data_IF_764309297819
#
_entry.id   IF_764309297819
#
_cell.length_a   1.000
_cell.length_b   1.000
_cell.length_c   1.000
_cell.angle_alpha   90.00
_cell.angle_beta   90.00
_cell.angle_gamma   90.00
#
_symmetry.space_group_name_H-M   'P 1'
#
loop_
_entity.id
_entity.type
_entity.pdbx_description
1 polymer ?
#
# COMPACT_ATOMS: atom_id res chain seq x y z
N UNK A 1 -48.58 -63.43 -5.53
CA UNK A 1 -47.38 -62.48 -4.92
C UNK A 1 -46.30 -62.17 -5.97
N UNK A 2 -46.88 -60.89 -6.66
CA UNK A 2 -46.03 -60.58 -8.03
C UNK A 2 -45.07 -59.32 -8.22
N UNK A 3 -44.03 -59.87 -8.03
CA UNK A 3 -42.99 -58.66 -7.88
C UNK A 3 -43.35 -57.87 -9.33
N UNK A 4 -43.38 -56.35 -8.67
CA UNK A 4 -42.83 -55.47 -9.76
C UNK A 4 -41.53 -55.48 -9.43
N UNK A 5 -41.36 -55.52 -11.17
CA UNK A 5 -39.84 -54.90 -11.55
C UNK A 5 -40.02 -53.49 -11.97
N UNK A 6 -39.03 -53.04 -10.87
CA UNK A 6 -38.24 -51.48 -11.42
C UNK A 6 -37.96 -51.26 -12.13
N UNK A 7 -38.40 -49.92 -12.91
CA UNK A 7 -37.90 -49.73 -14.12
C UNK A 7 -36.65 -49.05 -14.36
N UNK A 8 -35.35 -49.42 -15.13
CA UNK A 8 -34.11 -49.02 -15.04
C UNK A 8 -33.76 -47.67 -15.31
N UNK A 9 -35.10 -46.93 -16.12
CA UNK A 9 -35.10 -45.19 -16.79
C UNK A 9 -35.17 -44.24 -16.01
N UNK A 10 -35.60 -44.88 -14.51
CA UNK A 10 -35.50 -43.60 -13.74
C UNK A 10 -34.33 -43.17 -13.12
N UNK A 11 -32.97 -43.88 -13.22
CA UNK A 11 -31.29 -44.10 -12.73
C UNK A 11 -30.15 -42.88 -13.16
N UNK A 12 -31.02 -42.52 -14.68
CA UNK A 12 -29.95 -41.74 -15.45
C UNK A 12 -29.91 -40.40 -15.63
N UNK A 13 -30.44 -39.59 -14.79
CA UNK A 13 -31.27 -38.28 -14.73
C UNK A 13 -30.77 -37.30 -13.44
N UNK A 14 -29.89 -37.92 -12.97
CA UNK A 14 -29.16 -37.45 -11.92
C UNK A 14 -27.55 -36.95 -12.40
N UNK A 15 -27.61 -36.90 -13.60
CA UNK A 15 -26.45 -35.73 -14.25
C UNK A 15 -25.87 -34.32 -12.85
N UNK A 16 -25.41 -34.04 -12.13
CA UNK A 16 -25.04 -33.00 -11.43
C UNK A 16 -25.22 -32.05 -11.78
N UNK A 17 -26.50 -31.16 -11.79
CA UNK A 17 -26.70 -30.05 -11.96
C UNK A 17 -25.64 -29.18 -11.62
N UNK A 18 -24.90 -28.02 -12.45
CA UNK A 18 -23.64 -27.34 -11.72
C UNK A 18 -24.46 -25.99 -11.00
N UNK A 19 -24.15 -25.93 -9.76
CA UNK A 19 -25.28 -25.18 -8.55
C UNK A 19 -24.57 -24.07 -9.23
N UNK A 20 -25.12 -22.87 -9.77
CA UNK A 20 -25.15 -21.57 -9.74
C UNK A 20 -24.62 -20.74 -8.74
N UNK A 21 -24.82 -21.26 -7.40
CA UNK A 21 -24.50 -20.35 -5.98
C UNK A 21 -22.77 -20.89 -5.77
N UNK A 22 -22.92 -21.64 -6.09
CA UNK A 22 -21.63 -22.46 -6.41
C UNK A 22 -20.59 -21.85 -7.37
N UNK A 23 -20.84 -21.48 -8.50
CA UNK A 23 -20.15 -20.55 -9.42
C UNK A 23 -20.06 -18.81 -8.99
N UNK A 24 -21.19 -18.49 -8.55
CA UNK A 24 -21.28 -17.89 -7.87
C UNK A 24 -19.88 -17.12 -6.92
N UNK A 25 -19.88 -18.00 -5.58
CA UNK A 25 -19.43 -18.09 -4.70
C UNK A 25 -17.78 -18.60 -5.48
N UNK A 26 -17.83 -19.16 -6.51
CA UNK A 26 -16.09 -19.09 -7.18
C UNK A 26 -15.75 -17.58 -7.65
N UNK A 27 -16.64 -17.27 -8.42
CA UNK A 27 -16.44 -15.84 -8.96
C UNK A 27 -16.15 -14.69 -7.68
N UNK A 28 -16.43 -14.59 -6.74
CA UNK A 28 -16.40 -13.65 -5.42
C UNK A 28 -14.85 -14.11 -5.30
N UNK A 29 -14.27 -15.19 -5.37
CA UNK A 29 -12.92 -15.37 -4.79
C UNK A 29 -11.96 -14.25 -6.05
N UNK A 30 -12.37 -14.17 -7.33
CA UNK A 30 -11.52 -13.55 -8.36
C UNK A 30 -11.73 -11.85 -8.29
N UNK A 31 -10.68 -11.78 -7.48
CA UNK A 31 -10.10 -10.34 -7.82
C UNK A 31 -9.51 -9.70 -9.14
N UNK A 32 -10.05 -8.26 -9.18
CA UNK A 32 -9.25 -7.47 -10.68
C UNK A 32 -7.76 -7.05 -10.03
N UNK A 33 -7.23 -7.39 -11.37
CA UNK A 33 -5.68 -7.19 -10.85
C UNK A 33 -5.37 -5.59 -10.59
N UNK A 34 -6.15 -4.57 -10.98
CA UNK A 34 -5.72 -3.49 -10.70
C UNK A 34 -6.57 -2.90 -9.48
N UNK A 35 -7.30 -3.36 -9.69
CA UNK A 35 -8.69 -2.50 -8.48
C UNK A 35 -8.26 -3.32 -6.85
N UNK A 36 -8.17 -4.53 -6.89
CA UNK A 36 -7.58 -5.00 -5.88
C UNK A 36 -8.92 -5.56 -4.73
N UNK A 37 -10.05 -5.54 -5.79
CA UNK A 37 -11.50 -6.19 -5.42
C UNK A 37 -12.36 -7.00 -5.88
N UNK A 38 -13.28 -8.40 -5.48
CA UNK A 38 -14.08 -8.98 -6.20
C UNK A 38 -14.46 -8.44 -7.79
N UNK A 39 -14.32 -8.93 -8.42
CA UNK A 39 -15.39 -8.90 -10.08
C UNK A 39 -16.77 -8.45 -9.58
N UNK A 40 -17.24 -9.22 -9.03
CA UNK A 40 -18.81 -9.82 -8.58
C UNK A 40 -19.25 -8.36 -7.63
N UNK A 41 -18.54 -7.36 -6.87
CA UNK A 41 -18.47 -6.21 -6.53
C UNK A 41 -18.49 -5.16 -6.74
N UNK A 42 -17.43 -5.24 -7.97
CA UNK A 42 -16.96 -3.79 -8.55
C UNK A 42 -18.02 -3.97 -9.69
N UNK A 43 -18.91 -5.05 -9.99
CA UNK A 43 -19.91 -4.55 -11.04
C UNK A 43 -19.32 -4.91 -12.88
N UNK A 44 -18.30 -5.92 -12.62
CA UNK A 44 -17.48 -6.11 -13.60
C UNK A 44 -17.82 -7.47 -14.06
N UNK A 45 -18.80 -8.16 -13.25
CA UNK A 45 -19.51 -9.76 -13.75
C UNK A 45 -21.08 -9.29 -14.66
N UNK A 46 -20.91 -9.59 -15.68
CA UNK A 46 -21.77 -9.24 -16.82
C UNK A 46 -23.02 -10.31 -16.94
N UNK A 47 -22.40 -11.82 -16.42
CA UNK A 47 -23.71 -12.98 -16.06
C UNK A 47 -23.02 -14.02 -16.34
N UNK A 48 -23.62 -15.26 -15.60
CA UNK A 48 -23.49 -16.30 -16.60
C UNK A 48 -24.16 -17.64 -16.42
N UNK A 49 -24.06 -18.35 -17.69
CA UNK A 49 -24.67 -18.90 -18.42
C UNK A 49 -24.19 -20.76 -18.66
N UNK A 50 -24.79 -21.67 -17.72
CA UNK A 50 -24.41 -22.68 -17.94
C UNK A 50 -25.28 -23.57 -19.23
N UNK A 51 -24.40 -24.47 -19.50
CA UNK A 51 -25.30 -25.39 -20.87
C UNK A 51 -25.69 -26.71 -20.08
N UNK A 52 -26.33 -27.26 -20.99
CA UNK A 52 -26.48 -28.73 -20.52
C UNK A 52 -25.12 -29.70 -20.79
N UNK A 53 -24.01 -29.45 -21.39
CA UNK A 53 -22.99 -30.18 -21.31
C UNK A 53 -22.12 -29.82 -20.54
N UNK A 54 -22.39 -29.05 -19.28
CA UNK A 54 -21.45 -28.65 -18.48
C UNK A 54 -20.58 -27.75 -18.72
N UNK A 55 -20.48 -26.73 -19.53
CA UNK A 55 -20.15 -25.47 -20.40
C UNK A 55 -20.44 -24.45 -19.38
N UNK A 56 -19.50 -23.75 -18.61
CA UNK A 56 -20.03 -22.67 -18.17
C UNK A 56 -19.64 -21.39 -19.18
N UNK A 57 -20.60 -20.51 -19.10
CA UNK A 57 -19.95 -19.15 -20.06
C UNK A 57 -19.91 -18.26 -19.07
N UNK A 58 -18.74 -17.08 -18.92
CA UNK A 58 -19.04 -16.27 -17.73
C UNK A 58 -18.74 -14.67 -18.44
N UNK A 59 -19.88 -13.98 -18.59
CA UNK A 59 -19.69 -12.87 -19.17
C UNK A 59 -18.73 -11.98 -18.27
N UNK A 60 -17.93 -11.36 -18.63
CA UNK A 60 -16.89 -10.10 -17.85
C UNK A 60 -17.08 -8.43 -18.74
N UNK A 61 -17.52 -7.42 -17.56
CA UNK A 61 -16.95 -6.12 -17.96
C UNK A 61 -15.34 -5.74 -17.79
N UNK A 62 -14.47 -5.18 -19.09
CA UNK A 62 -13.57 -4.34 -18.38
C UNK A 62 -13.74 -2.89 -18.45
N UNK A 63 -12.97 -2.32 -17.63
CA UNK A 63 -13.02 -0.82 -17.96
C UNK A 63 -12.71 0.03 -19.13
N UNK A 64 -11.90 -0.52 -19.76
CA UNK A 64 -11.84 -0.49 -21.02
C UNK A 64 -11.29 -0.87 -22.25
N UNK A 65 -11.66 -0.93 -23.13
CA UNK A 65 -10.97 -1.71 -24.65
C UNK A 65 -9.76 -2.30 -24.82
N UNK A 66 -8.74 -1.29 -24.35
CA UNK A 66 -7.47 -2.01 -24.31
C UNK A 66 -6.47 -2.47 -23.25
N UNK A 67 -7.59 -3.05 -22.33
CA UNK A 67 -7.00 -3.57 -20.56
C UNK A 67 -6.21 -4.26 -20.86
N UNK A 68 -4.47 -3.95 -20.17
CA UNK A 68 -3.67 -5.04 -20.45
C UNK A 68 -3.86 -6.06 -19.52
N UNK A 69 -4.64 -6.30 -18.75
CA UNK A 69 -5.10 -7.21 -17.55
C UNK A 69 -5.79 -8.38 -18.50
N UNK A 70 -6.20 -8.01 -19.81
CA UNK A 70 -7.32 -9.04 -20.06
C UNK A 70 -6.80 -10.05 -19.65
N UNK A 71 -5.96 -11.21 -20.20
CA UNK A 71 -5.80 -12.14 -20.45
C UNK A 71 -5.13 -12.95 -18.83
N UNK A 72 -5.16 -12.39 -17.59
CA UNK A 72 -5.00 -12.66 -16.24
C UNK A 72 -6.18 -12.31 -15.74
N UNK A 73 -7.06 -11.82 -16.17
CA UNK A 73 -8.67 -11.96 -15.69
C UNK A 73 -9.51 -13.13 -16.33
N UNK A 74 -8.54 -13.37 -17.92
CA UNK A 74 -9.81 -14.56 -17.87
C UNK A 74 -8.86 -15.67 -17.60
N UNK A 75 -7.38 -15.86 -17.31
CA UNK A 75 -7.20 -17.22 -16.31
C UNK A 75 -7.42 -17.17 -15.11
N UNK A 76 -7.80 -16.09 -14.29
CA UNK A 76 -8.57 -16.31 -13.00
C UNK A 76 -9.73 -16.90 -12.97
N UNK A 77 -10.87 -16.30 -13.79
CA UNK A 77 -11.85 -16.37 -13.90
C UNK A 77 -12.13 -17.91 -14.38
N UNK A 78 -11.25 -18.48 -15.29
CA UNK A 78 -10.87 -19.57 -15.72
C UNK A 78 -10.40 -20.45 -15.02
N UNK A 79 -9.37 -20.51 -14.05
CA UNK A 79 -9.34 -21.16 -12.88
C UNK A 79 -10.09 -21.51 -11.78
N UNK A 80 -10.66 -20.22 -11.54
CA UNK A 80 -11.58 -20.20 -10.66
C UNK A 80 -13.32 -20.74 -10.65
N UNK A 81 -13.14 -20.70 -11.83
CA UNK A 81 -14.94 -22.01 -12.52
C UNK A 81 -14.70 -23.36 -12.43
N UNK A 82 -13.07 -23.37 -12.97
CA UNK A 82 -13.02 -24.86 -13.50
C UNK A 82 -12.70 -25.37 -11.86
N UNK A 83 -12.57 -24.90 -10.96
CA UNK A 83 -12.70 -25.78 -9.67
C UNK A 83 -14.16 -25.92 -8.89
N UNK A 84 -15.30 -25.76 -9.41
CA UNK A 84 -16.59 -26.40 -9.52
C UNK A 84 -17.23 -27.49 -9.73
N UNK A 85 -17.15 -28.24 -8.97
CA UNK A 85 -17.86 -29.77 -9.31
C UNK A 85 -19.15 -29.54 -10.61
N UNK A 86 -18.64 -30.41 -11.45
CA UNK A 86 -19.36 -30.27 -13.03
C UNK A 86 -19.20 -29.58 -14.01
N UNK A 87 -18.08 -29.14 -13.69
CA UNK A 87 -18.00 -27.69 -14.71
C UNK A 87 -16.90 -28.74 -16.07
N UNK A 88 -17.52 -28.98 -16.70
CA UNK A 88 -16.72 -29.47 -17.64
C UNK A 88 -15.55 -28.50 -18.83
N UNK A 89 -15.73 -27.66 -18.70
CA UNK A 89 -14.85 -26.09 -19.53
C UNK A 89 -15.69 -25.07 -19.20
N UNK A 90 -14.85 -23.81 -19.24
CA UNK A 90 -15.38 -22.66 -19.09
C UNK A 90 -15.21 -21.79 -20.22
N UNK A 91 -15.51 -20.87 -20.68
CA UNK A 91 -15.93 -19.68 -21.73
C UNK A 91 -15.65 -18.54 -21.24
N UNK A 92 -14.77 -17.07 -21.07
CA UNK A 92 -15.04 -16.63 -20.69
C UNK A 92 -15.25 -15.13 -21.66
N UNK A 93 -16.58 -14.26 -21.95
CA UNK A 93 -16.33 -13.61 -22.42
C UNK A 93 -16.64 -12.11 -22.13
N UNK A 94 -15.03 -11.58 -22.99
CA UNK A 94 -14.97 -10.52 -22.56
C UNK A 94 -15.67 -9.37 -22.99
N UNK A 95 -16.66 -8.09 -22.70
CA UNK A 95 -17.23 -7.04 -22.88
C UNK A 95 -16.48 -5.76 -22.33
N UNK A 96 -16.61 -4.66 -23.21
CA UNK A 96 -16.18 -3.13 -22.43
C UNK A 96 -17.60 -2.28 -21.82
N UNK A 97 -17.28 -1.84 -20.44
CA UNK A 97 -18.25 -1.36 -19.95
C UNK A 97 -18.66 0.32 -20.33
N UNK A 98 -20.35 -0.03 -20.54
CA UNK A 98 -21.01 1.33 -20.71
C UNK A 98 -20.47 2.36 -20.27
N UNK A 99 -21.29 3.80 -20.67
CA UNK A 99 -21.16 5.38 -19.95
C UNK A 99 -21.53 5.22 -18.48
N UNK A 100 -22.82 4.22 -17.99
CA UNK A 100 -23.48 4.58 -17.24
C UNK A 100 -23.08 3.58 -16.16
N UNK A 101 -22.34 2.44 -16.26
CA UNK A 101 -21.64 1.16 -15.74
C UNK A 101 -20.32 2.04 -15.03
N UNK A 102 -19.85 2.60 -15.96
CA UNK A 102 -18.26 3.29 -15.57
C UNK A 102 -18.49 4.09 -14.90
N UNK A 103 -19.94 5.06 -14.80
CA UNK A 103 -20.22 6.20 -13.94
C UNK A 103 -20.39 5.44 -12.54
N UNK A 104 -20.96 4.33 -12.20
CA UNK A 104 -21.12 3.77 -10.95
C UNK A 104 -20.59 3.15 -10.57
N UNK A 105 -19.15 2.57 -11.06
CA UNK A 105 -17.76 2.02 -10.66
C UNK A 105 -17.18 2.95 -10.13
N UNK A 106 -16.88 4.32 -10.63
CA UNK A 106 -16.47 5.33 -10.48
C UNK A 106 -17.23 5.99 -8.83
N UNK A 107 -18.53 5.91 -8.78
CA UNK A 107 -19.54 6.30 -7.74
C UNK A 107 -18.62 5.01 -6.47
N UNK A 108 -18.83 3.77 -7.05
CA UNK A 108 -18.27 2.27 -5.77
C UNK A 108 -16.88 2.55 -5.21
N UNK A 109 -15.92 3.09 -6.55
CA UNK A 109 -14.60 3.56 -6.13
C UNK A 109 -14.50 4.38 -4.73
N UNK A 110 -14.71 5.57 -5.73
CA UNK A 110 -14.36 7.03 -4.74
C UNK A 110 -14.90 7.43 -3.56
N UNK A 111 -16.61 6.47 -3.34
CA UNK A 111 -17.01 6.96 -1.89
C UNK A 111 -18.08 8.15 -1.57
N UNK A 112 -16.97 9.15 -2.26
CA UNK A 112 -17.09 10.48 -1.65
C UNK A 112 -17.23 11.44 -3.21
N UNK A 113 -17.61 12.63 -2.34
CA UNK A 113 -17.49 13.82 -3.79
C UNK A 113 -15.78 13.91 -4.14
N UNK A 114 -15.59 14.84 -5.34
CA UNK A 114 -14.51 14.64 -5.99
C UNK A 114 -13.31 15.44 -5.32
N UNK A 115 -11.79 14.95 -5.03
CA UNK A 115 -11.26 15.25 -4.03
C UNK A 115 -11.32 15.63 -2.99
N UNK A 116 -11.51 14.71 -2.43
CA UNK A 116 -11.85 14.83 -0.89
C UNK A 116 -10.60 13.98 -0.26
N UNK A 117 -9.85 14.32 0.44
CA UNK A 117 -8.56 13.61 1.41
C UNK A 117 -8.94 12.72 1.99
N UNK A 118 -9.63 11.02 2.36
CA UNK A 118 -10.04 10.45 2.92
C UNK A 118 -9.51 10.36 4.26
N UNK A 119 -7.75 10.63 3.93
CA UNK A 119 -6.94 10.25 5.32
C UNK A 119 -7.32 11.52 5.96
N UNK A 120 -7.37 12.63 5.81
CA UNK A 120 -7.46 13.98 6.76
C UNK A 120 -8.82 14.12 7.01
N UNK A 121 -9.17 13.14 6.93
CA UNK A 121 -11.16 13.02 7.84
C UNK A 121 -10.89 12.29 8.93
N UNK A 122 -11.99 13.07 10.15
CA UNK A 122 -12.05 12.95 11.46
C UNK A 122 -12.16 11.62 12.01
N UNK A 123 -13.04 10.67 10.53
CA UNK A 123 -13.13 9.52 11.02
C UNK A 123 -12.32 8.54 10.32
N UNK A 124 -10.92 8.83 9.82
CA UNK A 124 -9.91 7.91 9.33
C UNK A 124 -9.35 7.48 10.29
N UNK A 125 -9.33 6.17 9.90
CA UNK A 125 -8.91 4.59 10.60
C UNK A 125 -7.32 4.13 10.39
N UNK A 126 -7.21 5.13 8.61
CA UNK A 126 -5.52 4.74 8.40
C UNK A 126 -4.91 5.70 8.94
N UNK A 127 -3.92 5.58 9.36
CA UNK A 127 -2.45 6.03 10.48
C UNK A 127 -1.65 6.25 9.19
N UNK A 128 -0.96 7.58 9.24
CA UNK A 128 -0.36 8.54 8.25
C UNK A 128 0.95 8.71 9.34
N UNK A 129 2.18 8.12 8.35
CA UNK A 129 3.57 8.55 9.08
C UNK A 129 4.03 9.39 7.89
N UNK A 130 4.53 10.74 7.97
CA UNK A 130 5.35 11.55 7.27
C UNK A 130 7.57 11.40 7.51
N UNK A 131 7.61 10.67 7.06
CA UNK A 131 8.73 10.14 6.84
C UNK A 131 9.90 11.51 6.19
N UNK A 132 10.78 12.15 8.00
CA UNK A 132 11.30 13.22 7.44
C UNK A 132 12.69 12.88 7.66
N UNK A 133 13.58 13.53 7.45
CA UNK A 133 14.95 13.83 7.49
C UNK A 133 15.58 14.99 7.47
N UNK A 134 16.81 16.01 8.16
CA UNK A 134 17.04 17.33 8.27
C UNK A 134 17.95 16.93 7.55
N UNK A 135 18.96 16.61 6.85
CA UNK A 135 20.16 16.35 6.00
C UNK A 135 19.57 14.89 4.48
N UNK A 136 19.64 15.22 3.04
CA UNK A 136 19.97 14.08 2.63
C UNK A 136 21.28 12.83 2.79
N UNK A 137 21.02 11.38 2.46
CA UNK A 137 22.12 10.37 2.59
C UNK A 137 21.78 10.12 3.75
N UNK A 138 21.22 10.32 4.88
CA UNK A 138 20.81 9.58 6.00
C UNK A 138 20.07 8.26 5.46
N UNK A 139 19.75 7.76 4.63
CA UNK A 139 19.18 6.02 4.39
C UNK A 139 17.28 6.64 4.30
N UNK A 140 16.60 8.10 4.71
CA UNK A 140 15.63 7.98 4.73
C UNK A 140 14.52 6.82 4.36
N UNK A 141 14.90 7.02 2.66
CA UNK A 141 13.79 6.54 1.36
C UNK A 141 14.04 4.72 1.71
N UNK A 142 15.32 4.00 2.17
CA UNK A 142 15.91 2.94 2.42
C UNK A 142 14.77 1.84 3.97
N UNK A 143 15.09 2.87 4.79
CA UNK A 143 14.03 2.67 5.86
C UNK A 143 12.81 2.85 5.51
N UNK A 144 12.08 3.68 5.05
CA UNK A 144 10.89 4.03 4.61
C UNK A 144 10.71 2.80 3.88
N UNK A 145 10.72 2.18 2.83
CA UNK A 145 10.55 1.08 1.47
C UNK A 145 10.83 0.04 2.85
N UNK A 146 11.61 -0.28 3.66
CA UNK A 146 11.79 -1.37 4.34
C UNK A 146 10.78 -1.42 5.39
N UNK A 147 10.55 -0.39 5.75
CA UNK A 147 9.41 -0.57 7.11
C UNK A 147 7.68 -0.93 6.19
N UNK A 148 7.78 -0.20 5.17
CA UNK A 148 6.22 -0.82 4.27
C UNK A 148 6.42 -2.00 3.55
N UNK A 149 7.19 -2.97 3.70
CA UNK A 149 7.13 -4.09 3.29
C UNK A 149 7.38 -4.56 4.64
N UNK A 150 7.78 -4.74 5.56
CA UNK A 150 7.87 -5.06 7.54
C UNK A 150 6.38 -4.84 7.91
N UNK A 151 5.75 -3.88 7.16
CA UNK A 151 4.24 -3.33 8.02
C UNK A 151 3.38 -4.54 6.92
N UNK A 152 3.35 -4.69 5.42
CA UNK A 152 2.79 -5.40 4.60
C UNK A 152 2.77 -6.96 5.05
N UNK A 153 4.09 -7.35 5.63
CA UNK A 153 4.62 -8.90 5.71
C UNK A 153 3.69 -8.83 7.08
N UNK A 154 3.14 -8.09 7.88
CA UNK A 154 2.74 -8.46 8.82
C UNK A 154 1.07 -8.65 8.81
N UNK A 155 0.27 -7.98 7.06
CA UNK A 155 -1.23 -8.55 7.28
C UNK A 155 -1.34 -7.29 7.21
N UNK A 156 -0.71 -6.01 7.28
CA UNK A 156 -0.99 -4.61 7.29
C UNK A 156 -1.37 -3.84 5.91
N UNK A 157 -2.53 -3.36 5.56
CA UNK A 157 -2.75 -2.78 3.76
C UNK A 157 -2.12 -1.26 4.17
N UNK A 158 -1.10 -1.42 3.25
CA UNK A 158 0.41 -0.76 2.97
C UNK A 158 0.15 0.64 1.69
N UNK A 159 0.28 1.84 2.16
CA UNK A 159 0.25 2.71 1.12
C UNK A 159 1.59 3.62 1.20
N UNK A 160 2.36 3.83 0.21
CA UNK A 160 3.38 4.82 0.23
C UNK A 160 3.66 5.61 -0.83
N UNK A 161 3.70 7.32 -0.63
CA UNK A 161 3.72 8.04 -1.13
C UNK A 161 5.24 8.52 -1.17
N UNK A 162 6.20 8.32 -2.48
CA UNK A 162 7.31 8.97 -2.61
C UNK A 162 6.85 10.19 -3.26
N UNK A 163 7.27 11.38 -1.69
CA UNK A 163 7.26 12.78 -2.38
C UNK A 163 8.93 13.42 -2.54
N UNK A 164 9.29 12.28 -2.44
CA UNK A 164 10.81 13.25 -2.84
C UNK A 164 11.15 13.33 -4.45
N UNK A 165 10.78 14.38 -5.16
CA UNK A 165 10.65 14.34 -6.47
C UNK A 165 11.55 14.99 -6.71
N UNK A 166 13.32 15.02 -6.02
CA UNK A 166 14.46 14.85 -6.68
C UNK A 166 15.18 13.65 -6.48
N UNK A 167 14.80 12.90 -5.99
CA UNK A 167 15.54 11.36 -5.07
C UNK A 167 14.63 9.95 -5.77
N UNK A 168 12.83 10.19 -6.02
CA UNK A 168 12.44 9.70 -6.35
C UNK A 168 13.04 8.09 -6.53
N UNK A 169 13.48 7.50 -5.32
CA UNK A 169 14.60 6.25 -5.13
C UNK A 169 12.75 4.99 -4.88
N UNK A 170 12.15 5.06 -3.80
CA UNK A 170 11.08 4.23 -3.69
C UNK A 170 10.55 3.23 -4.30
N UNK A 171 10.19 3.60 -6.04
CA UNK A 171 9.43 2.54 -7.09
C UNK A 171 10.07 1.19 -7.21
N UNK A 172 11.62 1.54 -7.19
CA UNK A 172 13.02 0.77 -7.44
C UNK A 172 13.15 0.14 -6.58
N UNK A 173 13.33 1.07 -4.96
CA UNK A 173 13.97 -0.06 -4.42
C UNK A 173 12.43 -1.54 -3.87
N UNK A 174 11.09 -1.13 -4.25
CA UNK A 174 9.83 -1.80 -4.35
C UNK A 174 9.63 -2.56 -5.15
N UNK A 175 10.76 -2.86 -6.45
CA UNK A 175 10.41 -3.37 -7.79
C UNK A 175 9.04 -3.07 -8.57
N UNK A 176 8.60 -1.92 -7.67
CA UNK A 176 6.81 -1.15 -8.24
C UNK A 176 7.36 -0.41 -9.44
N UNK A 177 8.17 -1.10 -10.67
CA UNK A 177 8.61 -0.02 -11.10
C UNK A 177 7.38 0.12 -12.79
N UNK A 178 6.67 -0.42 -12.75
CA UNK A 178 5.14 -0.28 -13.49
C UNK A 178 5.08 0.96 -13.48
N UNK A 179 4.11 1.48 -14.72
CA UNK A 179 3.30 2.55 -14.86
C UNK A 179 2.22 2.73 -14.22
N UNK A 180 1.49 3.30 -13.07
CA UNK A 180 0.20 3.77 -12.81
C UNK A 180 -0.53 3.79 -13.98
N UNK A 181 -1.93 3.48 -13.75
CA UNK A 181 -2.36 2.69 -14.82
C UNK A 181 -4.20 3.73 -14.26
N UNK A 182 -5.19 4.33 -15.27
CA UNK A 182 -6.14 5.20 -14.81
C UNK A 182 -7.17 4.38 -15.11
N UNK A 183 -8.27 4.17 -14.10
CA UNK A 183 -9.20 3.94 -14.47
C UNK A 183 -10.57 4.72 -13.62
N UNK A 184 -11.24 5.45 -14.70
CA UNK A 184 -12.19 6.53 -14.48
C UNK A 184 -11.87 7.64 -14.31
N UNK A 185 -11.07 7.64 -14.15
CA UNK A 185 -9.96 9.27 -13.59
C UNK A 185 -9.32 9.01 -12.45
N UNK A 186 -9.16 7.79 -12.04
CA UNK A 186 -8.68 7.20 -10.69
C UNK A 186 -7.13 6.74 -11.12
N UNK A 187 -6.00 6.79 -10.60
CA UNK A 187 -4.58 6.69 -10.67
C UNK A 187 -4.87 5.15 -10.10
N UNK A 188 -4.39 4.44 -10.45
CA UNK A 188 -4.28 2.61 -9.60
C UNK A 188 -2.68 2.85 -9.50
N UNK A 189 -2.51 2.34 -8.08
CA UNK A 189 -1.28 2.63 -7.98
C UNK A 189 -0.32 1.46 -8.19
N UNK A 190 1.04 1.08 -9.12
CA UNK A 190 1.40 0.05 -8.94
C UNK A 190 1.79 -0.66 -7.07
N UNK A 191 1.91 -2.24 -7.54
CA UNK A 191 2.08 -2.71 -6.08
C UNK A 191 3.64 -3.27 -6.33
N UNK A 192 4.26 -3.39 -5.13
CA UNK A 192 5.53 -4.20 -4.88
C UNK A 192 5.88 -4.55 -3.57
N UNK A 193 6.03 -5.83 -3.35
CA UNK A 193 5.79 -6.69 -1.90
C UNK A 193 4.62 -6.68 -0.80
N UNK A 194 3.53 -6.08 -1.84
CA UNK A 194 2.30 -5.69 -0.92
C UNK A 194 1.63 -4.54 -0.42
N UNK A 195 2.91 -3.55 -0.78
CA UNK A 195 2.93 -2.29 -0.92
C UNK A 195 2.43 -1.43 -2.01
N UNK A 196 1.03 -0.16 -1.95
CA UNK A 196 1.21 0.41 -2.85
C UNK A 196 1.68 1.48 -3.19
N UNK A 197 2.27 2.03 -4.37
CA UNK A 197 3.42 2.86 -4.11
C UNK A 197 2.96 4.29 -5.29
N UNK A 198 2.93 5.67 -4.83
CA UNK A 198 2.86 6.41 -5.82
C UNK A 198 4.16 7.25 -5.86
N UNK A 199 4.42 7.66 -7.26
CA UNK A 199 5.52 8.73 -7.17
C UNK A 199 5.36 9.38 -8.04
N UNK A 200 6.06 10.38 -8.30
CA UNK A 200 6.33 11.92 -8.80
C UNK A 200 6.83 11.31 -10.29
N UNK A 201 7.57 10.56 -10.05
CA UNK A 201 9.02 10.01 -11.59
C UNK A 201 7.75 9.72 -12.56
N UNK A 202 6.71 9.04 -12.76
CA UNK A 202 5.86 8.61 -14.11
C UNK A 202 5.13 9.89 -14.71
N UNK A 203 4.63 10.76 -13.45
CA UNK A 203 4.33 12.39 -14.11
C UNK A 203 5.04 13.32 -14.48
N UNK A 204 6.54 12.82 -14.86
CA UNK A 204 7.58 14.09 -14.87
C UNK A 204 7.45 13.96 -16.91
N UNK A 205 7.04 15.11 -17.08
CA UNK A 205 7.35 15.78 -18.72
C UNK A 205 8.72 15.47 -18.96
N UNK A 206 8.42 14.28 -20.41
CA UNK A 206 10.19 14.26 -20.69
C UNK A 206 11.04 13.09 -19.76
N UNK A 207 10.34 12.13 -19.06
CA UNK A 207 10.87 11.25 -18.41
C UNK A 207 12.37 11.34 -17.41
N UNK A 208 13.10 10.75 -16.96
CA UNK A 208 13.61 10.41 -15.49
C UNK A 208 15.15 11.41 -15.73
N UNK A 209 15.16 11.60 -17.31
CA UNK A 209 16.39 12.52 -17.22
C UNK A 209 16.34 13.84 -17.38
N UNK A 210 14.95 14.22 -17.63
CA UNK A 210 15.04 16.11 -17.64
C UNK A 210 14.85 16.66 -16.52
N UNK A 211 15.55 17.59 -15.98
CA UNK A 211 15.45 18.36 -14.82
C UNK A 211 14.19 18.99 -14.74
N UNK A 212 13.32 18.73 -14.34
CA UNK A 212 11.97 19.44 -13.81
C UNK A 212 11.90 20.62 -12.60
N UNK A 213 12.18 21.78 -12.87
CA UNK A 213 12.16 22.74 -11.71
C UNK A 213 10.21 22.73 -10.88
N UNK A 214 10.31 22.26 -10.20
CA UNK A 214 8.97 22.28 -9.55
C UNK A 214 8.67 23.33 -8.34
N UNK A 215 7.86 24.04 -8.39
CA UNK A 215 7.39 25.57 -7.94
C UNK A 215 6.56 24.74 -7.19
N UNK A 216 6.58 25.36 -5.58
CA UNK A 216 6.10 25.07 -4.37
C UNK A 216 4.57 24.74 -4.79
N UNK A 217 3.80 25.69 -5.47
CA UNK A 217 2.64 24.68 -5.42
C UNK A 217 2.15 24.23 -6.28
N UNK A 218 3.09 23.92 -7.68
CA UNK A 218 3.02 22.57 -8.24
C UNK A 218 3.00 21.11 -7.65
N UNK A 219 3.99 21.20 -6.37
CA UNK A 219 3.99 20.14 -5.86
C UNK A 219 2.96 20.07 -4.41
N UNK A 220 2.39 20.99 -4.25
CA UNK A 220 1.18 20.97 -3.48
C UNK A 220 -0.04 20.49 -4.07
N UNK A 221 -0.50 20.56 -5.42
CA UNK A 221 -0.91 20.29 -6.26
C UNK A 221 -0.95 18.70 -6.77
N UNK A 222 0.15 18.11 -6.46
CA UNK A 222 0.63 16.67 -6.93
C UNK A 222 0.39 15.88 -5.94
N UNK A 223 0.87 16.24 -4.85
CA UNK A 223 0.61 15.70 -3.58
C UNK A 223 -0.90 15.39 -3.40
N UNK A 224 -1.40 16.88 -3.42
CA UNK A 224 -3.05 16.74 -3.24
C UNK A 224 -3.88 15.58 -4.01
N UNK A 225 -3.38 15.53 -5.65
CA UNK A 225 -3.50 14.14 -6.61
C UNK A 225 -3.13 12.94 -6.27
N UNK A 226 -2.36 13.04 -5.16
CA UNK A 226 -1.45 11.05 -5.03
C UNK A 226 -2.61 11.30 -4.13
N UNK A 227 -2.95 11.86 -2.61
CA UNK A 227 -3.63 11.91 -1.80
C UNK A 227 -5.40 11.74 -2.23
N UNK A 228 -5.67 12.16 -3.03
CA UNK A 228 -7.25 12.20 -3.30
C UNK A 228 -7.43 11.52 -4.59
N UNK A 229 -6.80 11.44 -5.84
CA UNK A 229 -6.93 10.84 -6.72
C UNK A 229 -6.65 9.56 -7.16
N UNK A 230 -5.75 8.77 -6.06
CA UNK A 230 -5.20 7.84 -5.91
C UNK A 230 -6.03 6.95 -5.31
N UNK A 231 -6.10 5.65 -6.47
CA UNK A 231 -6.66 4.49 -5.56
C UNK A 231 -6.17 3.65 -4.66
N UNK A 232 -6.24 4.27 -3.43
CA UNK A 232 -5.67 3.51 -2.56
C UNK A 232 -6.22 2.33 -1.71
N UNK A 233 -7.49 2.17 -1.33
CA UNK A 233 -8.51 1.08 -0.99
C UNK A 233 -8.36 1.56 0.50
N UNK A 234 -8.50 0.55 1.20
CA UNK A 234 -8.94 0.44 2.90
C UNK A 234 -7.19 0.44 2.68
N UNK A 235 -6.64 1.56 3.45
CA UNK A 235 -5.26 1.56 4.41
C UNK A 235 -5.03 1.54 5.39
N UNK A 236 -4.24 0.54 6.65
CA UNK A 236 -3.95 0.58 7.64
C UNK A 236 -2.81 1.84 8.02
N UNK A 237 -1.91 1.94 7.04
CA UNK A 237 -0.99 2.74 7.20
C UNK A 237 -0.77 3.02 6.04
N UNK A 238 -0.32 4.49 6.00
CA UNK A 238 0.25 5.16 4.95
C UNK A 238 1.38 6.36 5.25
N UNK A 239 2.66 5.74 4.75
CA UNK A 239 3.78 6.44 5.20
C UNK A 239 3.83 7.07 3.84
N UNK A 240 4.63 8.42 4.05
CA UNK A 240 4.83 9.53 3.07
C UNK A 240 6.81 9.57 3.27
N UNK A 241 7.11 9.19 2.04
CA UNK A 241 9.11 9.75 1.74
C UNK A 241 8.79 11.01 1.28
N UNK A 242 9.01 12.21 2.56
CA UNK A 242 9.56 13.51 2.38
C UNK A 242 10.75 13.55 1.91
N UNK A 243 11.04 14.59 1.26
CA UNK A 243 12.36 15.37 0.55
C UNK A 243 13.34 15.53 2.15
N UNK A 244 14.74 15.63 1.90
CA UNK A 244 15.34 16.24 2.50
C UNK A 244 14.91 17.40 2.73
N UNK A 245 15.29 18.05 4.50
CA UNK A 245 14.68 19.00 5.34
C UNK A 245 13.18 19.35 5.57
N UNK A 246 12.88 21.10 5.90
CA UNK A 246 11.81 21.27 5.96
C UNK A 246 11.05 22.25 5.07
N UNK A 247 11.24 22.12 3.53
CA UNK A 247 11.15 22.66 2.74
C UNK A 247 9.15 22.27 2.42
N UNK A 248 8.95 23.14 1.43
CA UNK A 248 7.37 22.98 0.96
C UNK A 248 6.62 22.04 1.05
N UNK A 249 7.03 21.03 0.65
CA UNK A 249 6.48 19.57 0.72
C UNK A 249 6.15 19.33 2.13
N UNK A 250 6.84 19.41 2.84
CA UNK A 250 6.53 18.88 4.72
C UNK A 250 5.59 19.90 4.46
N UNK A 251 5.50 21.22 4.58
CA UNK A 251 4.45 22.55 4.78
C UNK A 251 3.19 21.76 3.78
N UNK A 252 3.28 21.35 2.90
CA UNK A 252 2.36 21.08 2.01
C UNK A 252 1.29 19.52 3.07
N UNK A 253 2.43 18.88 3.21
CA UNK A 253 1.76 17.36 3.89
C UNK A 253 1.18 17.82 5.10
N UNK A 254 1.56 18.75 5.87
CA UNK A 254 0.88 19.41 7.01
C UNK A 254 -0.53 19.94 6.79
N UNK A 255 -0.36 20.64 5.64
CA UNK A 255 -1.62 21.13 5.25
C UNK A 255 -3.22 20.27 4.80
N UNK A 256 -2.17 19.45 4.03
CA UNK A 256 -2.86 18.24 3.81
C UNK A 256 -3.50 16.97 4.52
N UNK A 257 -2.51 17.09 5.37
CA UNK A 257 -2.73 15.65 6.26
C UNK A 257 -2.56 16.23 8.16
N UNK A 258 -3.30 16.85 8.13
CA UNK A 258 -3.04 17.93 9.99
C UNK A 258 -2.61 16.64 11.05
N UNK A 259 -3.32 15.30 10.32
CA UNK A 259 -3.26 14.04 11.69
C UNK A 259 -2.19 13.27 11.20
N UNK A 260 -1.26 13.78 10.50
CA UNK A 260 0.23 12.78 10.19
C UNK A 260 1.12 12.81 11.31
N UNK A 261 1.65 12.00 11.62
CA UNK A 261 2.98 11.79 12.54
C UNK A 261 4.09 11.74 11.99
N UNK A 262 4.55 12.50 12.58
CA UNK A 262 6.28 12.66 12.27
C UNK A 262 7.48 11.62 12.62
N UNK A 263 8.47 10.67 11.74
CA UNK A 263 9.43 10.45 11.98
C UNK A 263 10.25 11.06 11.55
N UNK A 264 11.18 10.91 12.71
CA UNK A 264 12.32 12.04 12.05
C UNK A 264 13.82 10.70 11.80
N UNK A 265 14.48 10.44 11.04
CA UNK A 265 15.50 9.54 10.09
C UNK A 265 16.53 10.26 10.24
N UNK A 266 17.48 10.12 10.99
CA UNK A 266 18.64 10.24 11.86
C UNK A 266 19.82 9.14 11.48
N UNK A 267 21.01 10.10 11.53
CA UNK A 267 22.66 9.16 11.68
C UNK A 267 23.12 9.39 12.99
N UNK A 268 23.90 8.80 13.24
CA UNK A 268 24.89 9.10 15.42
C UNK A 268 25.86 10.23 14.94
N UNK A 269 25.94 10.88 14.19
CA UNK A 269 26.94 12.17 13.71
C UNK A 269 25.87 13.48 14.67
N UNK A 270 27.08 13.94 15.44
CA UNK A 270 26.50 15.20 15.96
C UNK A 270 25.93 16.65 15.30
N UNK A 271 26.27 16.70 14.04
CA UNK A 271 25.29 17.73 13.00
C UNK A 271 23.95 17.40 13.08
N UNK A 272 23.42 16.02 13.78
CA UNK A 272 21.78 15.48 13.60
C UNK A 272 21.37 16.55 14.34
N UNK A 273 21.68 17.16 15.33
CA UNK A 273 21.39 18.10 16.49
C UNK A 273 20.25 19.49 15.84
N UNK A 274 21.08 20.01 14.58
CA UNK A 274 20.28 20.94 14.03
C UNK A 274 19.41 20.41 13.47
N UNK A 275 19.52 19.20 13.07
CA UNK A 275 18.23 18.41 12.20
C UNK A 275 16.76 18.69 13.30
N UNK A 276 17.31 18.02 14.49
CA UNK A 276 16.17 18.69 15.61
C UNK A 276 15.78 19.48 15.71
N UNK A 277 16.25 20.42 16.01
CA UNK A 277 15.54 21.77 16.32
C UNK A 277 15.10 22.52 14.62
N UNK A 278 14.89 21.72 13.67
CA UNK A 278 14.46 21.99 11.88
C UNK A 278 13.00 21.23 12.43
N UNK A 279 13.53 20.13 12.40
CA UNK A 279 12.19 19.12 12.53
C UNK A 279 11.18 19.60 13.30
N UNK A 280 11.22 19.95 14.98
CA UNK A 280 10.77 20.17 15.78
C UNK A 280 10.15 21.66 15.92
N UNK A 281 10.33 22.43 15.39
CA UNK A 281 10.02 23.81 14.62
C UNK A 281 9.20 23.61 13.43
N UNK A 282 9.18 22.70 12.48
CA UNK A 282 8.57 22.00 11.72
C UNK A 282 6.91 21.79 12.62
N UNK A 283 7.11 20.59 13.13
CA UNK A 283 5.88 20.15 14.08
C UNK A 283 5.43 21.20 15.06
N UNK A 284 5.88 22.05 15.88
CA UNK A 284 4.93 22.77 16.12
C UNK A 284 4.22 23.92 15.33
N UNK A 285 5.37 24.27 14.23
CA UNK A 285 4.37 25.50 13.55
C UNK A 285 2.97 24.79 12.38
N UNK A 286 3.27 23.24 12.76
CA UNK A 286 2.15 22.56 11.62
C UNK A 286 1.17 21.78 12.71
N UNK A 287 1.41 21.80 14.05
CA UNK A 287 0.41 21.28 15.22
C UNK A 287 0.71 19.79 15.20
N UNK A 288 1.60 19.23 14.48
CA UNK A 288 2.03 17.62 13.95
C UNK A 288 2.45 17.16 15.15
N UNK A 289 2.36 16.15 15.61
CA UNK A 289 2.72 14.93 16.61
C UNK A 289 4.22 14.41 16.36
N UNK A 290 5.28 14.38 16.65
CA UNK A 290 6.37 13.42 16.25
C UNK A 290 6.29 12.23 17.28
N UNK A 291 6.08 11.29 15.95
CA UNK A 291 6.09 9.43 16.79
C UNK A 291 7.34 9.10 16.75
N UNK A 292 8.55 9.90 16.48
CA UNK A 292 9.98 9.19 17.34
C UNK A 292 10.94 9.59 16.12
N UNK A 293 12.09 9.26 16.79
CA UNK A 293 13.14 9.58 16.24
C UNK A 293 13.85 7.52 15.59
N UNK A 294 13.95 7.73 14.57
CA UNK A 294 14.93 6.43 14.12
C UNK A 294 16.18 6.92 13.58
N UNK A 295 17.55 6.06 14.37
CA UNK A 295 19.00 6.44 14.27
C UNK A 295 19.32 4.91 13.06
N UNK A 296 19.04 5.93 11.89
CA UNK A 296 20.09 4.78 11.12
C UNK A 296 21.77 4.59 10.97
N UNK A 297 22.37 3.50 10.90
CA UNK A 297 24.24 3.61 10.53
C UNK A 297 24.29 3.82 11.65
N UNK A 298 23.57 3.09 12.87
CA UNK A 298 24.02 3.36 14.35
C UNK A 298 25.01 2.78 14.52
N UNK A 299 25.74 1.64 13.85
CA UNK A 299 27.09 0.97 13.99
C UNK A 299 27.35 -0.22 12.92
N UNK A 300 28.13 -0.44 12.76
CA UNK A 300 28.91 -1.39 11.81
C UNK A 300 29.72 -2.58 12.10
N UNK A 301 28.91 -3.71 11.74
CA UNK A 301 29.85 -4.78 12.59
C UNK A 301 30.79 -5.10 12.01
N UNK A 302 32.25 -5.41 12.21
CA UNK A 302 33.14 -5.48 12.04
C UNK A 302 33.09 -6.91 11.34
N UNK A 303 33.90 -6.99 9.86
CA UNK A 303 33.05 -8.02 9.02
C UNK A 303 34.72 -9.22 9.62
N UNK A 304 35.27 -9.00 10.40
CA UNK A 304 36.05 -10.11 10.97
C UNK A 304 35.82 -10.79 12.39
N UNK A 305 35.49 -9.84 13.45
CA UNK A 305 35.07 -10.31 14.53
C UNK A 305 33.44 -10.07 14.99
N UNK A 306 32.79 -9.43 14.37
CA UNK A 306 31.56 -9.02 14.90
C UNK A 306 31.24 -8.13 15.90
N UNK A 307 32.63 -7.25 16.10
CA UNK A 307 32.18 -6.09 17.01
C UNK A 307 31.49 -4.76 16.77
N UNK A 308 30.81 -4.46 17.14
CA UNK A 308 30.31 -3.00 16.43
C UNK A 308 31.50 -2.08 16.24
N UNK A 309 31.54 -1.28 15.40
CA UNK A 309 32.26 -0.34 15.32
C UNK A 309 31.46 1.32 14.58
N UNK A 310 31.50 2.44 15.69
CA UNK A 310 30.90 3.43 15.47
C UNK A 310 31.56 4.37 14.44
N UNK A 311 31.38 3.61 13.33
CA UNK A 311 31.86 4.31 12.13
C UNK A 311 30.98 5.77 11.50
N UNK A 312 30.22 5.80 11.96
CA UNK A 312 29.60 8.09 12.12
C UNK A 312 29.47 8.58 13.79
N UNK A 313 30.10 7.81 14.66
CA UNK A 313 29.52 8.23 16.18
C UNK A 313 28.85 7.30 16.17
N UNK A 314 28.12 8.27 17.63
CA UNK A 314 27.13 7.25 18.52
C UNK A 314 26.22 8.65 19.20
N UNK A 315 24.98 7.85 19.85
CA UNK A 315 23.55 8.54 20.05
C UNK A 315 23.36 9.70 19.92
N UNK A 316 23.36 10.12 18.30
CA UNK A 316 23.04 11.05 17.25
C UNK A 316 21.26 11.17 17.73
N UNK A 317 20.89 10.06 17.38
CA UNK A 317 19.55 9.61 17.31
C UNK A 317 18.88 9.59 18.79
N UNK A 318 19.49 9.42 19.91
CA UNK A 318 19.28 9.43 21.52
C UNK A 318 18.99 10.65 21.69
N UNK A 319 20.19 11.76 22.03
CA UNK A 319 20.43 13.23 21.49
C UNK A 319 18.92 14.36 20.92
N UNK A 320 18.93 13.68 19.50
CA UNK A 320 17.79 14.27 18.73
C UNK A 320 16.82 13.72 19.22
N UNK A 321 16.30 12.36 19.85
CA UNK A 321 14.59 12.73 20.65
C UNK A 321 14.65 13.39 22.35
N UNK A 322 15.66 13.87 22.65
CA UNK A 322 16.11 14.22 24.04
C UNK A 322 15.51 15.88 23.08
N UNK A 323 16.13 16.56 22.58
CA UNK A 323 15.88 17.61 22.08
C UNK A 323 14.36 18.02 21.44
N UNK A 324 13.95 16.83 20.59
CA UNK A 324 12.59 16.93 20.40
C UNK A 324 11.85 17.29 21.45
N UNK A 325 12.21 16.21 22.33
CA UNK A 325 11.26 16.28 24.01
C UNK A 325 11.12 17.20 24.27
N UNK A 326 12.18 18.57 24.50
CA UNK A 326 12.51 19.26 25.13
C UNK A 326 11.42 20.93 24.03
N UNK A 327 11.63 20.67 22.85
CA UNK A 327 11.09 21.59 22.02
C UNK A 327 9.82 21.85 22.14
N UNK A 328 9.13 20.28 21.82
CA UNK A 328 7.81 19.98 22.01
C UNK A 328 6.98 19.97 23.20
N UNK A 329 7.41 19.79 24.48
CA UNK A 329 7.04 19.49 25.92
C UNK A 329 6.55 17.98 25.94
N UNK A 330 6.32 17.49 25.31
CA UNK A 330 6.48 16.34 24.79
C UNK A 330 7.23 15.05 25.24
N UNK A 331 7.09 13.82 25.78
CA UNK A 331 8.09 12.53 25.23
C UNK A 331 7.98 12.14 23.47
N UNK A 332 9.70 12.64 22.74
CA UNK A 332 9.78 11.75 21.74
C UNK A 332 10.50 10.86 21.81
N UNK A 333 9.86 9.30 21.82
CA UNK A 333 11.21 8.42 21.75
C UNK A 333 12.01 7.88 21.02
N UNK A 334 13.23 7.37 20.86
CA UNK A 334 13.69 6.96 19.96
C UNK A 334 13.47 5.74 20.17
N UNK A 335 12.63 5.14 18.39
CA UNK A 335 12.13 4.17 18.02
C UNK A 335 12.95 2.66 17.61
N UNK A 336 14.03 3.15 17.42
CA UNK A 336 14.89 2.30 16.98
C UNK A 336 16.46 2.83 16.70
N UNK A 337 17.42 1.89 16.31
CA UNK A 337 18.21 1.86 15.70
C UNK A 337 19.34 0.98 14.75
N UNK A 338 19.36 1.32 13.41
CA UNK A 338 19.33 0.37 12.50
C UNK A 338 21.07 0.18 12.27
N UNK A 339 21.87 -0.55 12.62
CA UNK A 339 23.12 -1.11 12.23
C UNK A 339 23.49 -0.76 10.77
N UNK A 340 24.12 -0.06 10.59
CA UNK A 340 24.59 -0.12 8.84
C UNK A 340 25.06 -1.11 7.82
N UNK A 341 24.05 -2.10 7.14
CA UNK A 341 24.50 -2.92 6.29
C UNK A 341 24.69 -2.51 5.06
N UNK A 342 25.18 -3.23 4.29
CA UNK A 342 25.69 -3.61 2.99
C UNK A 342 24.52 -3.68 2.12
N UNK A 343 23.91 -5.36 2.32
CA UNK A 343 23.10 -5.67 2.14
C UNK A 343 21.40 -4.82 1.85
N UNK A 344 21.19 -4.33 2.47
CA UNK A 344 20.19 -3.07 2.79
C UNK A 344 20.59 -1.80 1.37
N UNK A 345 21.72 -1.46 1.32
CA UNK A 345 21.79 -0.94 0.08
C UNK A 345 21.66 -1.48 -1.10
N UNK A 346 22.37 -2.68 -0.93
CA UNK A 346 21.74 -3.50 -2.34
C UNK A 346 20.78 -4.08 -2.71
N UNK A 347 19.85 -4.36 -1.49
CA UNK A 347 18.76 -4.73 -1.91
C UNK A 347 17.55 -3.47 -2.33
N UNK A 348 18.63 -2.04 -1.65
CA UNK A 348 17.66 -1.02 -2.59
C UNK A 348 17.97 -0.77 -4.11
N UNK A 349 19.29 -1.13 -4.29
CA UNK A 349 19.56 -0.94 -5.58
C UNK A 349 18.77 -2.37 -6.19
N UNK A 350 18.83 -3.40 -6.17
CA UNK A 350 18.26 -4.40 -6.55
C UNK A 350 16.72 -4.61 -6.92
N UNK A 351 15.83 -3.79 -5.81
CA UNK A 351 14.31 -3.76 -6.02
C UNK A 351 14.13 -5.51 -4.93
N UNK A 352 14.90 -5.59 -4.07
CA UNK A 352 14.51 -6.55 -2.97
C UNK A 352 14.95 -6.20 -1.49
N UNK A 353 13.83 -5.98 -0.88
CA UNK A 353 14.03 -5.38 0.35
C UNK A 353 14.45 -5.60 1.62
N UNK A 354 15.50 -5.72 2.26
CA UNK A 354 16.12 -6.24 3.07
C UNK A 354 15.41 -7.24 3.68
N UNK A 355 14.12 -6.88 4.39
CA UNK A 355 13.42 -7.72 5.85
C UNK A 355 12.66 -8.81 5.56
N UNK A 356 12.97 -8.81 3.59
CA UNK A 356 12.00 -10.02 3.09
C UNK A 356 13.38 -11.04 3.03
N UNK A 357 14.60 -10.42 1.91
CA UNK A 357 15.47 -11.16 1.51
C UNK A 357 16.43 -11.61 2.65
N UNK A 358 16.99 -10.75 3.70
CA UNK A 358 17.38 -11.37 4.62
C UNK A 358 16.85 -11.28 6.12
N UNK A 359 16.04 -11.63 6.83
CA UNK A 359 15.04 -11.31 7.62
C UNK A 359 16.07 -11.36 8.81
N UNK A 360 17.03 -12.42 8.84
CA UNK A 360 17.83 -12.46 10.11
C UNK A 360 19.13 -11.48 10.24
N UNK A 361 19.13 -10.56 9.61
CA UNK A 361 20.19 -9.60 9.63
C UNK A 361 19.92 -8.49 10.35
N UNK A 362 20.79 -8.20 11.25
CA UNK A 362 20.52 -7.22 12.45
C UNK A 362 19.93 -6.10 12.38
N UNK A 363 20.19 -5.18 10.87
CA UNK A 363 19.37 -3.96 10.31
C UNK A 363 17.62 -4.77 10.22
N UNK A 364 17.00 -5.43 9.28
CA UNK A 364 16.51 -5.93 8.94
C UNK A 364 15.28 -6.64 10.21
N UNK A 365 16.09 -6.96 11.65
CA UNK A 365 15.49 -7.08 12.82
C UNK A 365 15.36 -5.84 13.34
N UNK A 366 16.11 -4.93 13.58
CA UNK A 366 15.99 -3.81 13.47
C UNK A 366 14.83 -3.29 13.08
N UNK A 367 14.33 -3.25 11.65
CA UNK A 367 13.51 -2.28 10.87
C UNK A 367 12.00 -2.98 11.53
N UNK A 368 12.08 -4.52 11.26
CA UNK A 368 10.81 -5.19 11.48
C UNK A 368 10.72 -5.06 13.14
N UNK A 369 11.62 -4.27 13.94
CA UNK A 369 10.85 -4.17 15.45
C UNK A 369 10.45 -2.74 15.14
N UNK A 370 11.06 -1.99 14.83
CA UNK A 370 10.46 -0.28 14.69
C UNK A 370 9.04 -0.71 13.76
N UNK A 371 9.05 -1.05 12.40
CA UNK A 371 7.12 -1.72 11.63
C UNK A 371 6.08 -1.88 13.12
N UNK A 372 6.40 -2.87 13.71
CA UNK A 372 5.59 -3.52 14.46
C UNK A 372 5.80 -2.58 15.87
N UNK A 373 6.67 -1.67 16.12
CA UNK A 373 5.91 -0.67 16.85
C UNK A 373 5.23 0.22 16.52
N UNK A 374 5.20 0.67 15.54
CA UNK A 374 4.15 1.84 14.60
C UNK A 374 2.92 1.31 13.83
N UNK A 375 2.70 -0.34 13.70
CA UNK A 375 1.65 -0.75 13.21
C UNK A 375 0.98 -1.77 14.50
N UNK A 376 1.16 -2.18 15.38
CA UNK A 376 0.42 -2.57 16.82
C UNK A 376 -0.28 -1.52 17.16
N UNK A 377 -1.53 -0.87 16.38
CA UNK A 377 -2.61 -0.68 17.72
C UNK A 377 -4.07 -1.55 16.56
N UNK A 378 -4.72 -1.99 17.71
CA UNK A 378 -5.87 -2.97 17.05
C UNK A 378 -6.69 -1.82 16.65
N UNK A 379 -7.64 -2.07 15.62
CA UNK A 379 -8.58 -1.19 15.02
C UNK A 379 -9.07 -1.49 15.88
N UNK A 380 -9.28 -0.24 16.60
CA UNK A 380 -10.42 -0.18 17.73
C UNK A 380 -12.15 -0.68 16.77
N UNK A 381 -12.89 -1.08 17.63
CA UNK A 381 -13.99 -1.83 16.88
C UNK A 381 -15.01 -0.64 16.09
N UNK A 382 -14.59 0.30 16.09
CA UNK A 382 -14.52 1.77 14.96
C UNK A 382 -14.78 1.47 13.24
N UNK A 383 -16.25 1.07 13.05
CA UNK A 383 -15.90 1.07 11.55
C UNK A 383 -16.48 -0.90 11.13
N UNK A 384 -16.39 -1.50 12.60
CA UNK A 384 -16.77 -3.15 12.78
C UNK A 384 -18.26 -3.19 12.47
N UNK A 385 -18.73 -3.97 11.34
CA UNK A 385 -20.49 -3.80 11.78
C UNK A 385 -20.76 -4.91 12.89
N UNK A 386 -20.95 -4.43 13.97
CA UNK A 386 -21.79 -5.15 15.14
C UNK A 386 -23.05 -5.81 14.32
N UNK A 387 -23.15 -7.05 14.29
CA UNK A 387 -24.58 -7.77 13.95
C UNK A 387 -25.35 -7.99 15.14
N UNK A 388 -25.75 -6.41 15.67
CA UNK A 388 -26.88 -6.30 16.28
C UNK A 388 -28.44 -6.04 15.62
N UNK A 389 -29.12 -7.21 15.59
CA UNK A 389 -30.18 -7.51 14.81
C UNK A 389 -31.19 -6.57 15.96
N UNK A 390 -31.67 -5.75 15.66
CA UNK A 390 -32.53 -5.15 16.87
C UNK A 390 -33.44 -6.32 17.15
N UNK A 391 -33.70 -6.65 18.42
CA UNK A 391 -34.60 -7.78 18.94
C UNK A 391 -36.19 -6.92 18.53
N UNK A 392 -37.29 -7.50 17.50
CA UNK A 392 -38.08 -7.23 17.42
C UNK A 392 -39.30 -6.71 18.84
N UNK A 393 -39.80 -6.09 18.74
CA UNK A 393 -40.96 -5.84 19.66
C UNK A 393 -42.16 -6.17 18.81
#
# INVERSE_FOLDING_TARGET
>A
MTARAEDPATAYDQRMSIDLDAVHAALSTVEDPEIHRPITEIGMLKGVDISAGGVVTVGVYLTVSGCPMRDTITERVTNAVSAVAGVASVVVELDVMGDEQRAELKKLLRGHDEREIQFAQPGSLTRVYAIASGKGGVGKSSVTANLAVAMAAMGLSVGLVDADVYGHSIPRMLGATAAPTMVEGMIMPPTGFGVRVISMLPFKPGGVTQPVAFRGPMLHRALQQFLADVWWGDLDILLLDLPPGTGDIAISTAQLLPNAEIIVVTTPQAAAADVAVRAGTLAEQTHQKVAGVIENMSSFPCPHCGEPIDLFGFGGGALVAEQLSAALGTTVPLLGQIPFDVKLREGGDSGNPLVLSHPDEPAAVALTSIARSLGIRPRGLAGMSLGLTPAGR
#
